data_IF_794577333586
#
_entry.id   IF_794577333586
#
_cell.length_a   1.000
_cell.length_b   1.000
_cell.length_c   1.000
_cell.angle_alpha   90.00
_cell.angle_beta   90.00
_cell.angle_gamma   90.00
#
_symmetry.space_group_name_H-M   'P 1'
#
loop_
_entity.id
_entity.type
_entity.pdbx_description
1 polymer ?
#
# COMPACT_ATOMS: atom_id res chain seq x y z
N UNK A 1 21.60 7.96 4.95
CA UNK A 1 22.24 6.92 4.19
C UNK A 1 23.11 5.92 5.06
N UNK A 2 24.01 6.69 5.97
CA UNK A 2 24.84 5.95 7.01
C UNK A 2 23.79 5.47 7.89
N UNK A 3 22.82 5.76 8.56
CA UNK A 3 22.07 4.75 9.41
C UNK A 3 21.46 3.25 8.71
N UNK A 4 21.31 3.53 7.47
CA UNK A 4 20.84 2.02 6.68
C UNK A 4 22.03 1.17 6.63
N UNK A 5 23.16 1.97 5.91
CA UNK A 5 24.10 1.25 5.99
C UNK A 5 25.00 0.27 7.45
N UNK A 6 24.80 1.35 8.31
CA UNK A 6 25.25 0.73 9.68
C UNK A 6 23.95 -0.29 10.64
N UNK A 7 22.93 0.09 10.20
CA UNK A 7 21.71 -0.83 11.13
C UNK A 7 21.47 -2.22 9.97
N UNK A 8 21.59 -2.36 8.84
CA UNK A 8 21.05 -3.28 8.23
C UNK A 8 19.41 -3.29 7.50
N UNK A 9 19.01 -2.16 7.69
CA UNK A 9 17.42 -1.94 7.68
C UNK A 9 16.91 -1.71 6.59
N UNK A 10 16.55 -3.34 6.28
CA UNK A 10 15.80 -3.42 4.92
C UNK A 10 14.70 -2.48 3.91
N UNK A 11 14.01 -1.98 5.15
CA UNK A 11 12.64 -0.99 4.42
C UNK A 11 12.64 0.29 5.14
N UNK A 12 12.49 1.24 4.10
CA UNK A 12 12.51 2.48 4.28
C UNK A 12 11.00 3.42 4.31
N UNK A 13 10.11 3.20 5.09
CA UNK A 13 9.14 3.79 4.91
C UNK A 13 9.34 5.41 5.86
N UNK A 14 8.21 6.29 4.66
CA UNK A 14 8.27 7.68 4.94
C UNK A 14 6.99 8.55 3.82
N UNK A 15 6.29 8.75 5.03
CA UNK A 15 5.11 9.53 4.83
C UNK A 15 5.13 11.16 4.49
N UNK A 16 6.42 11.71 4.80
CA UNK A 16 6.54 12.84 4.79
C UNK A 16 7.24 13.34 3.94
N UNK A 17 7.89 13.62 3.20
CA UNK A 17 8.51 13.92 1.95
C UNK A 17 7.54 14.09 0.45
N UNK A 18 6.53 14.96 1.27
CA UNK A 18 5.94 15.75 0.33
C UNK A 18 6.66 16.52 -0.09
N UNK A 19 6.29 17.34 -1.67
CA UNK A 19 7.28 18.59 -1.88
C UNK A 19 6.29 20.06 -1.06
N UNK A 20 7.20 20.49 0.02
CA UNK A 20 7.45 21.56 0.79
C UNK A 20 7.13 22.61 -0.18
N UNK A 21 6.56 23.73 0.70
CA UNK A 21 6.09 24.99 0.03
C UNK A 21 7.34 25.79 -0.83
N UNK A 22 6.74 25.92 -1.73
CA UNK A 22 7.35 26.65 -3.00
C UNK A 22 8.94 27.94 -1.77
N UNK A 23 9.87 27.99 -1.99
CA UNK A 23 10.73 28.87 -0.82
C UNK A 23 11.17 30.02 -1.72
N UNK A 24 10.90 31.17 -1.67
CA UNK A 24 11.46 32.56 -2.49
C UNK A 24 12.94 32.88 -1.42
N UNK A 25 13.41 32.14 -0.79
CA UNK A 25 14.54 33.03 -0.09
C UNK A 25 15.67 32.38 -0.93
N UNK A 26 16.65 33.78 -0.94
CA UNK A 26 17.67 33.42 -1.49
C UNK A 26 18.88 33.25 -0.55
N UNK A 27 18.46 33.34 0.78
CA UNK A 27 19.66 33.30 1.70
C UNK A 27 20.28 31.58 1.84
N UNK A 28 20.13 30.98 1.24
CA UNK A 28 20.50 29.17 0.79
C UNK A 28 21.00 29.05 -0.59
N UNK A 29 21.59 28.33 -0.78
CA UNK A 29 22.07 27.54 -1.75
C UNK A 29 21.30 26.44 -2.48
N UNK A 30 20.15 25.90 -1.71
CA UNK A 30 19.66 24.95 -2.21
C UNK A 30 19.01 24.65 -3.26
N UNK A 31 18.53 26.27 -3.78
CA UNK A 31 17.68 26.49 -5.04
C UNK A 31 18.28 27.70 -5.64
N UNK A 32 17.77 28.03 -6.78
CA UNK A 32 17.76 29.71 -7.15
C UNK A 32 16.48 30.37 -7.04
N UNK A 33 15.35 30.01 -6.82
CA UNK A 33 14.29 30.86 -6.04
C UNK A 33 13.53 30.22 -6.04
N UNK A 34 12.02 30.81 -5.90
CA UNK A 34 10.65 30.29 -5.62
C UNK A 34 10.40 28.81 -6.74
N UNK A 35 10.47 29.17 -8.38
CA UNK A 35 10.42 28.17 -9.64
C UNK A 35 10.85 26.58 -9.50
N UNK A 36 11.86 27.00 -9.00
CA UNK A 36 12.52 26.04 -9.22
C UNK A 36 13.07 25.12 -7.60
N UNK A 37 11.98 25.17 -6.49
CA UNK A 37 12.64 25.32 -4.91
C UNK A 37 12.00 23.74 -4.94
N UNK A 38 10.77 23.67 -5.01
CA UNK A 38 10.31 22.16 -5.22
C UNK A 38 10.86 21.17 -6.02
N UNK A 39 11.33 21.68 -7.41
CA UNK A 39 11.96 20.43 -8.09
C UNK A 39 13.22 20.28 -7.77
N UNK A 40 14.19 21.13 -7.07
CA UNK A 40 15.41 20.81 -6.02
C UNK A 40 15.50 19.93 -5.02
N UNK A 41 13.86 20.03 -4.05
CA UNK A 41 13.66 19.39 -3.55
C UNK A 41 13.44 18.06 -3.58
N UNK A 42 12.70 17.97 -5.00
CA UNK A 42 12.14 16.71 -5.13
C UNK A 42 13.62 15.51 -6.11
N UNK A 43 14.38 16.49 -6.84
CA UNK A 43 16.07 15.60 -6.98
C UNK A 43 16.48 15.07 -6.02
N UNK A 44 16.45 15.84 -4.44
CA UNK A 44 16.90 15.12 -3.63
C UNK A 44 16.38 14.02 -2.81
N UNK A 45 15.48 13.82 -2.91
CA UNK A 45 14.66 12.60 -2.70
C UNK A 45 14.95 11.74 -3.73
N UNK A 46 14.87 11.90 -4.63
CA UNK A 46 14.88 10.91 -6.18
C UNK A 46 15.92 10.25 -5.63
N UNK A 47 17.14 11.25 -5.89
CA UNK A 47 18.72 10.60 -5.71
C UNK A 47 18.52 9.89 -4.50
N UNK A 48 17.93 10.07 -3.40
CA UNK A 48 17.99 9.21 -2.14
C UNK A 48 17.58 7.47 -2.52
N UNK A 49 16.25 7.74 -3.08
CA UNK A 49 15.27 6.88 -3.47
C UNK A 49 16.09 5.68 -4.19
N UNK A 50 16.35 5.95 -5.72
CA UNK A 50 17.69 5.59 -6.31
C UNK A 50 18.92 4.72 -5.43
N UNK A 51 19.45 5.29 -4.78
CA UNK A 51 20.14 4.67 -3.55
C UNK A 51 19.66 3.94 -3.05
N UNK A 52 18.57 3.73 -2.22
CA UNK A 52 17.84 2.83 -1.24
C UNK A 52 18.12 1.68 -2.36
N UNK A 53 17.06 1.90 -3.67
CA UNK A 53 16.90 0.71 -4.77
C UNK A 53 17.99 -0.34 -4.85
N UNK A 54 19.43 0.61 -4.99
CA UNK A 54 20.63 -0.20 -5.71
C UNK A 54 21.65 -0.86 -3.99
N UNK A 55 20.76 -0.52 -3.11
CA UNK A 55 21.21 -1.33 -1.78
C UNK A 55 20.53 -2.49 -1.25
N UNK A 56 18.97 -2.68 -2.29
CA UNK A 56 17.92 -3.84 -1.71
C UNK A 56 16.88 -2.94 -0.83
N UNK A 57 17.08 -1.57 -0.52
CA UNK A 57 16.48 -1.01 0.49
C UNK A 57 14.89 -0.97 -0.01
N UNK A 58 13.55 -1.64 0.87
CA UNK A 58 12.14 -1.48 0.02
C UNK A 58 11.80 -0.65 0.62
N UNK A 59 11.28 0.48 -0.21
CA UNK A 59 10.30 2.31 -0.30
C UNK A 59 8.79 1.80 -0.34
N UNK A 60 8.79 2.04 0.76
CA UNK A 60 7.11 2.69 1.47
C UNK A 60 6.46 3.44 1.26
N UNK A 61 6.50 4.35 0.29
CA UNK A 61 6.51 6.02 0.44
C UNK A 61 4.97 6.43 -0.77
N UNK A 62 4.51 7.40 -0.36
CA UNK A 62 3.60 7.69 -1.12
C UNK A 62 4.05 7.76 -2.47
N UNK A 63 3.03 7.28 -2.93
CA UNK A 63 3.84 6.78 -4.59
C UNK A 63 3.33 8.01 -5.61
N UNK A 64 2.31 8.77 -5.50
CA UNK A 64 1.67 9.90 -6.53
C UNK A 64 2.23 11.16 -6.41
N UNK A 65 3.63 11.33 -5.54
CA UNK A 65 4.50 12.59 -5.38
C UNK A 65 5.11 12.28 -6.40
N UNK A 66 5.85 11.59 -6.41
CA UNK A 66 6.96 10.82 -6.80
C UNK A 66 7.03 9.97 -8.54
N UNK A 67 7.13 10.51 -8.94
CA UNK A 67 7.43 10.21 -10.75
C UNK A 67 8.48 9.65 -10.95
N UNK A 68 9.19 9.12 -9.58
CA UNK A 68 10.90 9.05 -9.30
C UNK A 68 11.02 7.92 -9.82
N UNK A 69 10.37 6.72 -10.07
CA UNK A 69 10.35 4.86 -10.42
C UNK A 69 10.88 4.56 -8.80
N UNK A 70 9.73 4.62 -8.03
CA UNK A 70 9.68 4.39 -6.55
C UNK A 70 9.28 3.03 -6.53
N UNK A 71 9.55 1.69 -5.83
CA UNK A 71 9.14 0.27 -6.07
C UNK A 71 7.44 0.29 -6.11
N UNK A 72 6.95 1.09 -5.43
CA UNK A 72 5.39 1.15 -4.75
C UNK A 72 4.57 1.84 -6.21
N UNK A 73 4.29 1.29 -7.01
CA UNK A 73 3.39 1.67 -8.04
C UNK A 73 2.07 0.51 -7.83
N UNK A 74 1.04 0.59 -8.15
CA UNK A 74 0.29 1.86 -7.68
C UNK A 74 -0.17 2.28 -6.39
N UNK A 75 -0.22 1.43 -5.84
CA UNK A 75 -0.45 1.60 -4.28
C UNK A 75 -0.57 2.00 -3.21
N UNK A 76 1.40 2.54 -3.52
CA UNK A 76 2.21 3.16 -2.36
C UNK A 76 1.79 2.87 -1.06
N UNK A 77 1.64 4.25 -0.38
CA UNK A 77 0.93 4.28 0.98
C UNK A 77 -0.77 4.60 0.57
N UNK A 78 -2.24 3.88 0.96
CA UNK A 78 -3.19 3.85 0.81
C UNK A 78 -3.80 4.04 2.17
N UNK A 79 -4.01 5.51 2.85
CA UNK A 79 -4.88 5.39 3.86
C UNK A 79 -6.56 5.45 4.21
N UNK A 80 -7.16 5.59 2.60
CA UNK A 80 -8.12 5.89 2.54
C UNK A 80 -9.40 5.42 3.53
N UNK A 81 -9.61 4.46 3.59
CA UNK A 81 -10.39 3.44 4.43
C UNK A 81 -10.51 3.28 5.68
N UNK A 82 -9.61 3.63 6.65
CA UNK A 82 -9.25 3.47 7.87
C UNK A 82 -10.22 4.13 8.53
N UNK A 83 -10.99 5.29 8.23
CA UNK A 83 -11.90 5.92 8.75
C UNK A 83 -13.30 6.20 8.77
N UNK A 84 -13.54 5.30 7.98
CA UNK A 84 -14.91 5.01 7.33
C UNK A 84 -15.36 3.28 7.98
N UNK A 85 -16.89 3.69 8.31
CA UNK A 85 -17.65 2.51 8.81
C UNK A 85 -17.26 1.14 8.24
N UNK A 86 -17.19 -0.19 8.66
CA UNK A 86 -16.33 -1.17 8.18
C UNK A 86 -17.41 -1.79 6.59
N UNK A 87 -18.83 -1.53 6.85
CA UNK A 87 -19.40 -1.86 5.24
C UNK A 87 -19.18 -0.78 4.11
N UNK A 88 -18.95 0.24 4.77
CA UNK A 88 -17.99 1.11 3.64
C UNK A 88 -16.87 0.92 3.22
N UNK A 89 -16.20 0.19 4.32
CA UNK A 89 -14.63 -0.19 4.12
C UNK A 89 -14.40 -1.09 2.90
N UNK A 90 -15.28 -2.38 2.79
CA UNK A 90 -15.16 -3.55 1.43
C UNK A 90 -15.35 -2.76 0.17
N UNK A 91 -15.75 -1.76 0.19
CA UNK A 91 -16.25 -1.42 -1.28
C UNK A 91 -15.57 -0.78 -1.69
N UNK A 92 -15.16 0.63 -0.74
CA UNK A 92 -14.59 1.87 -1.02
C UNK A 92 -12.79 1.07 -1.03
N UNK A 93 -12.41 -0.23 -0.56
CA UNK A 93 -11.11 -0.51 -0.61
C UNK A 93 -10.97 -1.10 -2.23
N UNK A 94 -12.10 -1.85 -2.47
CA UNK A 94 -12.25 -2.73 -3.76
C UNK A 94 -11.85 -1.34 -4.72
N UNK A 95 -12.61 -0.36 -4.87
CA UNK A 95 -12.70 0.74 -5.96
C UNK A 95 -11.37 1.42 -5.38
N UNK A 96 -10.40 1.60 -5.08
CA UNK A 96 -9.52 2.31 -4.30
C UNK A 96 -8.12 1.37 -5.19
N UNK A 97 -8.51 -0.10 -4.88
CA UNK A 97 -7.70 -0.93 -5.27
C UNK A 97 -7.87 -1.15 -7.26
N UNK A 98 -9.10 -1.06 -7.59
CA UNK A 98 -9.23 -1.00 -8.87
C UNK A 98 -8.76 0.32 -9.85
N UNK A 99 -9.11 1.37 -9.27
CA UNK A 99 -8.48 2.83 -9.82
C UNK A 99 -6.92 2.75 -9.48
N UNK A 100 -6.22 2.36 -8.75
CA UNK A 100 -4.91 2.28 -8.54
C UNK A 100 -4.27 1.53 -9.36
N UNK A 101 -4.59 0.26 -9.90
CA UNK A 101 -4.22 -0.60 -10.52
C UNK A 101 -4.54 -0.27 -12.03
N UNK A 102 -5.47 0.51 -12.27
CA UNK A 102 -5.79 0.77 -13.69
C UNK A 102 -5.00 2.12 -14.00
N UNK A 103 -4.42 2.64 -12.73
CA UNK A 103 -3.99 3.79 -13.72
C UNK A 103 -2.27 3.80 -13.60
N UNK A 104 -1.86 2.91 -12.69
CA UNK A 104 -0.88 2.75 -12.84
C UNK A 104 -0.20 1.02 -13.16
N UNK A 105 1.34 0.68 -13.56
CA UNK A 105 1.50 -0.04 -13.71
C UNK A 105 1.31 -1.30 -12.04
N UNK A 106 1.31 -2.44 -12.44
CA UNK A 106 0.35 -2.75 -10.84
C UNK A 106 2.07 -3.41 -10.19
N UNK A 107 2.25 -3.33 -8.98
CA UNK A 107 3.23 -4.00 -8.14
C UNK A 107 2.33 -3.68 -6.64
N UNK A 108 3.85 -4.13 -5.75
CA UNK A 108 3.51 -4.46 -4.60
C UNK A 108 2.72 -3.36 -3.97
N UNK A 109 1.94 -3.17 -3.82
CA UNK A 109 1.07 -2.34 -3.01
C UNK A 109 0.94 -2.39 -1.33
N UNK A 110 0.41 -1.79 -0.38
CA UNK A 110 0.09 -1.91 0.55
C UNK A 110 -1.60 -0.74 1.26
N UNK A 111 -2.39 -1.73 2.13
CA UNK A 111 -3.25 -0.35 2.37
C UNK A 111 -3.70 -0.99 3.73
N UNK A 112 -3.81 0.16 4.99
CA UNK A 112 -3.98 -0.61 6.08
C UNK A 112 -5.37 -0.90 6.48
N UNK A 113 -5.00 -2.08 7.27
CA UNK A 113 -6.35 -2.88 7.93
C UNK A 113 -6.51 -2.08 9.47
N UNK A 114 -7.26 -1.14 9.49
CA UNK A 114 -7.48 -1.03 11.03
C UNK A 114 -8.06 -1.80 12.07
N UNK A 115 -7.17 -2.10 12.98
CA UNK A 115 -7.31 -3.30 13.80
C UNK A 115 -7.87 -2.59 15.37
N UNK A 116 -7.76 -1.84 15.67
CA UNK A 116 -7.69 -1.12 16.99
C UNK A 116 -8.30 0.41 16.59
N UNK A 117 -9.71 0.83 17.64
CA UNK A 117 -9.51 2.44 17.51
C UNK A 117 -8.37 3.38 17.89
N UNK A 118 -7.63 3.18 18.26
CA UNK A 118 -5.76 3.78 18.16
C UNK A 118 -5.54 4.33 16.70
N UNK A 119 -6.07 3.62 15.87
CA UNK A 119 -5.51 4.73 14.30
C UNK A 119 -6.74 4.69 13.34
N UNK A 120 -7.66 5.25 14.06
CA UNK A 120 -8.58 6.13 13.40
C UNK A 120 -9.82 4.85 13.14
N UNK A 121 -10.83 6.23 13.16
CA UNK A 121 -12.10 6.08 12.78
C UNK A 121 -13.36 5.78 13.37
N UNK A 122 -13.02 5.43 14.77
CA UNK A 122 -13.35 5.46 16.13
C UNK A 122 -13.91 3.34 15.88
N UNK A 123 -14.88 3.14 17.15
CA UNK A 123 -15.51 2.04 17.17
C UNK A 123 -15.81 1.43 15.59
N UNK A 124 -16.92 1.90 15.21
CA UNK A 124 -17.42 1.53 13.73
C UNK A 124 -16.71 1.31 12.38
N UNK A 125 -15.25 1.67 12.71
CA UNK A 125 -14.52 1.31 11.50
C UNK A 125 -13.40 0.49 11.98
N UNK A 126 -13.37 -0.04 13.42
CA UNK A 126 -11.89 -0.66 13.69
C UNK A 126 -12.85 -2.38 13.92
N UNK A 127 -11.87 -3.24 13.70
CA UNK A 127 -12.36 -4.73 13.22
C UNK A 127 -12.38 -5.28 15.24
N UNK A 128 -11.78 -4.98 15.98
CA UNK A 128 -11.30 -5.53 17.27
C UNK A 128 -12.78 -5.13 18.21
N UNK A 129 -13.39 -6.08 18.62
CA UNK A 129 -12.87 -7.14 18.44
C UNK A 129 -12.64 -7.83 17.86
N UNK A 130 -11.38 -8.90 17.57
CA UNK A 130 -11.43 -9.41 16.09
C UNK A 130 -12.64 -10.81 16.24
N UNK A 131 -12.65 -11.37 16.95
CA UNK A 131 -13.67 -12.41 16.68
C UNK A 131 -14.95 -12.12 16.75
N UNK A 132 -15.55 -10.71 16.54
CA UNK A 132 -16.84 -10.48 16.43
C UNK A 132 -16.54 -9.72 15.34
N UNK A 133 -15.80 -9.62 14.45
CA UNK A 133 -16.17 -9.00 13.02
C UNK A 133 -14.91 -9.66 12.34
N UNK A 134 -15.04 -11.28 12.63
CA UNK A 134 -14.01 -12.18 11.58
C UNK A 134 -14.32 -12.13 10.03
N UNK A 135 -15.84 -11.93 9.79
CA UNK A 135 -16.30 -11.84 8.28
C UNK A 135 -15.86 -11.07 7.65
N UNK A 136 -15.69 -9.49 8.08
CA UNK A 136 -15.17 -8.28 7.50
C UNK A 136 -13.45 -7.99 8.00
N UNK A 137 -13.09 -9.06 9.14
CA UNK A 137 -11.61 -9.39 8.91
C UNK A 137 -10.95 -9.95 7.48
N UNK A 138 -11.84 -11.07 7.47
CA UNK A 138 -11.98 -11.78 5.86
C UNK A 138 -12.19 -11.03 4.42
N UNK A 139 -12.99 -10.54 4.66
CA UNK A 139 -13.03 -9.46 3.30
C UNK A 139 -12.06 -8.78 3.41
N UNK A 140 -11.47 -8.10 4.21
CA UNK A 140 -10.45 -6.58 3.74
C UNK A 140 -9.40 -8.24 3.31
N UNK A 141 -9.26 -8.92 3.94
CA UNK A 141 -7.62 -9.53 4.16
C UNK A 141 -8.12 -10.60 2.21
N UNK A 142 -9.30 -10.81 1.89
CA UNK A 142 -9.28 -11.29 0.96
C UNK A 142 -9.05 -10.17 -0.69
N UNK A 143 -10.21 -8.57 0.13
CA UNK A 143 -9.74 -8.04 -1.18
C UNK A 143 -8.18 -7.50 -1.57
N UNK A 144 -7.34 -7.54 -0.28
CA UNK A 144 -6.04 -7.08 -0.11
C UNK A 144 -5.01 -8.46 -1.18
N UNK A 145 -4.95 -9.12 -0.34
CA UNK A 145 -4.31 -10.22 -1.14
C UNK A 145 -4.38 -10.93 -2.26
N UNK A 146 -5.72 -11.07 -2.51
CA UNK A 146 -6.60 -11.64 -3.48
C UNK A 146 -6.44 -10.75 -4.46
N UNK A 147 -5.99 -9.27 -4.38
CA UNK A 147 -5.39 -8.20 -5.67
C UNK A 147 -4.09 -7.99 -5.42
N UNK A 148 -2.86 -8.78 -4.96
CA UNK A 148 -1.42 -8.78 -4.54
C UNK A 148 -1.61 -7.57 -4.39
N UNK A 149 -2.47 -7.23 -3.22
CA UNK A 149 -2.19 -5.50 -2.28
C UNK A 149 -1.75 -6.33 -0.63
N UNK A 150 -0.60 -6.03 -0.04
CA UNK A 150 -0.42 -6.28 1.21
C UNK A 150 -0.78 -5.31 2.32
N UNK A 151 -1.42 -6.36 3.44
CA UNK A 151 -2.30 -5.58 4.44
C UNK A 151 -1.20 -4.84 5.39
N UNK A 152 -1.30 -3.57 5.85
CA UNK A 152 -0.61 -3.30 6.47
C UNK A 152 -1.49 -3.11 7.99
N UNK A 153 -0.91 -3.50 8.75
CA UNK A 153 -2.15 -3.85 10.18
C UNK A 153 -1.65 -3.09 11.08
N UNK A 154 -2.49 -2.34 11.80
CA UNK A 154 -2.67 -1.26 12.50
C UNK A 154 -3.44 -1.84 13.91
N UNK A 155 -2.43 -2.77 14.91
CA UNK A 155 -2.77 -2.92 16.34
C UNK A 155 -2.09 -3.97 16.86
N UNK A 156 -2.15 -4.35 17.79
CA UNK A 156 -1.28 -4.68 19.21
C UNK A 156 -1.00 -6.42 18.78
N UNK A 157 -2.62 -6.81 17.96
CA UNK A 157 -2.70 -8.34 17.63
C UNK A 157 -3.00 -8.58 16.37
N UNK A 158 -2.58 -9.59 15.63
CA UNK A 158 -3.14 -10.00 14.22
C UNK A 158 -4.26 -11.08 14.55
N UNK A 159 -4.70 -11.44 15.63
CA UNK A 159 -5.94 -12.40 16.23
C UNK A 159 -5.66 -12.42 17.30
N UNK A 160 -7.43 -12.96 18.00
CA UNK A 160 -7.77 -12.82 19.50
C UNK A 160 -7.90 -14.02 20.01
N UNK A 161 -8.49 -15.36 18.69
CA UNK A 161 -8.85 -16.27 18.85
C UNK A 161 -8.22 -17.29 17.74
N UNK A 162 -8.49 -18.82 18.11
CA UNK A 162 -8.21 -19.81 17.49
C UNK A 162 -8.46 -19.92 15.61
N UNK A 163 -9.51 -19.20 15.80
CA UNK A 163 -10.35 -19.03 14.11
C UNK A 163 -9.60 -17.77 13.54
N UNK A 164 -9.52 -16.81 14.87
CA UNK A 164 -9.14 -15.65 13.75
C UNK A 164 -7.83 -15.72 13.07
N UNK A 165 -6.98 -16.68 14.10
CA UNK A 165 -5.17 -17.20 13.60
C UNK A 165 -5.33 -17.95 12.74
N UNK A 166 -6.39 -19.12 12.30
CA UNK A 166 -6.40 -19.55 11.23
C UNK A 166 -6.80 -18.73 10.35
N UNK A 167 -7.97 -18.24 9.94
CA UNK A 167 -8.31 -16.83 9.18
C UNK A 167 -6.97 -15.92 8.48
N UNK A 168 -6.12 -16.07 9.38
CA UNK A 168 -4.95 -14.70 9.05
C UNK A 168 -4.09 -15.54 8.16
N UNK A 169 -3.83 -16.85 8.88
CA UNK A 169 -2.67 -17.49 8.01
C UNK A 169 -2.85 -18.15 7.25
N UNK A 170 -4.32 -18.56 6.75
CA UNK A 170 -5.13 -19.00 5.34
C UNK A 170 -4.65 -17.99 4.24
N UNK A 171 -5.01 -16.58 4.51
CA UNK A 171 -4.48 -15.71 3.54
C UNK A 171 -3.36 -15.28 3.72
N UNK A 172 -2.53 -15.32 4.16
CA UNK A 172 -1.10 -15.29 4.31
C UNK A 172 -0.32 -16.52 3.14
N UNK A 173 -0.69 -17.32 3.46
CA UNK A 173 -0.09 -18.59 2.79
C UNK A 173 -1.14 -18.65 1.28
N UNK A 174 -1.86 -17.92 0.91
CA UNK A 174 -2.80 -17.89 -0.46
C UNK A 174 -1.38 -17.00 -1.00
N UNK A 175 -1.84 -15.73 -0.17
CA UNK A 175 -0.75 -14.38 -0.94
C UNK A 175 0.80 -15.08 -1.27
N UNK A 176 1.31 -15.64 0.03
CA UNK A 176 2.64 -16.55 -0.57
C UNK A 176 2.84 -17.48 -1.97
N UNK A 177 1.81 -18.21 -1.87
CA UNK A 177 1.40 -19.05 -2.86
C UNK A 177 1.59 -18.41 -3.81
N UNK A 178 0.85 -17.37 -4.63
CA UNK A 178 0.25 -17.11 -5.51
C UNK A 178 1.06 -15.93 -5.82
N UNK A 179 2.15 -15.00 -5.13
CA UNK A 179 2.45 -13.82 -5.01
C UNK A 179 3.00 -13.39 -6.27
N UNK A 180 3.90 -14.72 -7.13
CA UNK A 180 4.08 -14.18 -9.07
C UNK A 180 3.33 -14.01 -9.91
N UNK A 181 2.11 -14.31 -9.57
CA UNK A 181 1.11 -14.15 -10.53
C UNK A 181 0.31 -13.02 -9.77
N UNK A 182 -0.11 -12.63 -8.64
CA UNK A 182 -0.75 -11.45 -8.04
C UNK A 182 -0.34 -10.04 -8.31
N UNK A 183 1.58 -10.49 -8.65
CA UNK A 183 2.06 -9.25 -8.37
C UNK A 183 2.50 -8.95 -10.03
N UNK A 184 2.07 -9.26 -10.84
CA UNK A 184 2.29 -9.35 -12.32
C UNK A 184 1.41 -8.85 -13.04
N UNK A 185 0.89 -9.08 -13.94
CA UNK A 185 0.39 -7.93 -14.85
C UNK A 185 -1.13 -7.94 -14.48
N UNK A 186 -2.10 -7.27 -14.73
CA UNK A 186 -3.77 -6.97 -14.45
C UNK A 186 -4.73 -6.78 -15.32
N UNK A 187 -5.25 -7.66 -15.50
CA UNK A 187 -6.52 -7.15 -16.83
C UNK A 187 -7.75 -6.32 -15.64
N UNK A 188 -8.65 -5.34 -16.01
CA UNK A 188 -9.23 -5.17 -15.43
C UNK A 188 -10.45 -5.43 -15.71
N UNK A 189 -11.38 -6.25 -15.54
CA UNK A 189 -12.66 -6.65 -16.06
C UNK A 189 -14.07 -5.83 -15.75
N UNK A 190 -14.67 -5.17 -14.35
CA UNK A 190 -15.61 -4.28 -13.91
C UNK A 190 -14.84 -3.70 -13.02
N UNK A 191 -15.36 -2.21 -12.76
CA UNK A 191 -15.28 -1.99 -11.80
C UNK A 191 -15.92 -1.91 -10.50
N UNK A 192 -15.63 -2.22 -9.60
CA UNK A 192 -16.70 -2.03 -8.12
C UNK A 192 -17.93 -0.91 -7.73
N UNK A 193 -18.71 -1.49 -7.75
CA UNK A 193 -20.41 -0.59 -7.73
C UNK A 193 -20.92 -0.60 -6.33
N UNK A 194 -20.71 -1.82 -5.64
CA UNK A 194 -21.25 -2.24 -4.69
C UNK A 194 -22.24 -2.95 -5.33
N UNK A 195 -22.98 -3.07 -6.00
CA UNK A 195 -24.24 -3.23 -6.40
C UNK A 195 -24.37 -5.22 -7.56
N UNK A 196 -23.26 -5.23 -7.94
CA UNK A 196 -23.11 -6.40 -8.81
C UNK A 196 -21.52 -6.56 -8.55
N UNK A 197 -21.43 -8.00 -9.86
CA UNK A 197 -20.31 -8.32 -9.31
C UNK A 197 -19.03 -7.20 -10.23
N UNK A 198 -17.96 -7.44 -9.69
CA UNK A 198 -16.54 -6.58 -10.22
C UNK A 198 -15.10 -7.78 -10.05
N UNK A 199 -14.38 -7.56 -10.81
CA UNK A 199 -13.37 -8.33 -10.75
C UNK A 199 -12.31 -7.29 -11.45
N UNK A 200 -10.64 -7.90 -11.33
CA UNK A 200 -9.74 -8.08 -12.07
C UNK A 200 -9.06 -9.40 -12.33
N UNK A 201 -8.46 -9.80 -13.04
CA UNK A 201 -7.35 -11.07 -13.61
C UNK A 201 -6.09 -10.56 -13.79
N UNK A 202 -5.32 -11.77 -12.59
CA UNK A 202 -3.70 -11.38 -13.00
C UNK A 202 -3.32 -12.02 -13.24
N UNK A 203 -2.22 -11.92 -14.43
CA UNK A 203 -1.46 -12.65 -15.57
C UNK A 203 -0.21 -12.49 -15.04
N UNK A 204 0.62 -14.04 -15.00
CA UNK A 204 2.08 -13.96 -15.33
C UNK A 204 2.36 -14.59 -16.32
N UNK A 205 2.72 -14.24 -17.70
CA UNK A 205 3.09 -15.05 -18.43
C UNK A 205 4.55 -15.60 -18.97
N UNK A 206 5.13 -15.69 -18.20
CA UNK A 206 6.39 -15.81 -17.60
C UNK A 206 6.60 -17.15 -16.62
N UNK A 207 5.41 -17.78 -16.10
CA UNK A 207 5.06 -19.23 -15.07
C UNK A 207 4.00 -19.69 -16.12
N UNK A 208 4.66 -21.26 -15.46
CA UNK A 208 3.44 -22.41 -16.27
C UNK A 208 2.02 -22.07 -15.99
N UNK A 209 1.98 -21.86 -14.69
CA UNK A 209 0.30 -21.29 -14.23
C UNK A 209 0.43 -19.74 -14.44
N UNK A 210 -0.68 -19.29 -15.75
CA UNK A 210 -0.27 -18.05 -16.38
C UNK A 210 -1.60 -16.62 -15.65
N UNK A 211 -1.97 -17.15 -15.23
CA UNK A 211 -3.65 -16.43 -14.68
C UNK A 211 -4.25 -16.63 -13.26
N UNK A 212 -4.51 -16.00 -12.78
CA UNK A 212 -5.29 -16.36 -11.54
C UNK A 212 -6.64 -15.44 -11.44
#
# INVERSE_FOLDING_TARGET
>A
RSFFTQTGMGVFENDGSYPGDPCASTQHKHHRGYLDSQWKQWEVIRDFYRWCREQGIYLNVPDWYFLNGSNKTPMGYVETNWSLPRAYQEIIERQNIYDGTWQKTPTMGFMFVPLTQYHGGGEAATIEPLFEHLEHYQIRLQNLFGAGVQACFRGPRLYDTEDTRKMVSHWVAFYKKYRRILDSDIVHLRRPDGRDWDGILHVNPDIQQKGF
#
